data_IF_979601561285
#
_entry.id   IF_979601561285
#
_cell.length_a   1.000
_cell.length_b   1.000
_cell.length_c   1.000
_cell.angle_alpha   90.00
_cell.angle_beta   90.00
_cell.angle_gamma   90.00
#
_symmetry.space_group_name_H-M   'P 1'
#
loop_
_entity.id
_entity.type
_entity.pdbx_description
1 polymer ?
#
# COMPACT_ATOMS: atom_id res chain seq x y z
N UNK A 1 15.55 13.38 36.81
CA UNK A 1 16.71 12.61 36.94
C UNK A 1 16.07 11.22 37.77
N UNK A 2 16.14 10.33 36.64
CA UNK A 2 15.77 8.66 36.78
C UNK A 2 16.18 8.44 34.91
N UNK A 3 17.48 7.89 34.67
CA UNK A 3 17.79 8.12 33.22
C UNK A 3 17.66 6.56 32.81
N UNK A 4 17.49 6.46 31.34
CA UNK A 4 17.96 4.85 30.56
C UNK A 4 18.69 5.67 30.09
N UNK A 5 19.82 5.44 29.76
CA UNK A 5 21.02 5.45 28.98
C UNK A 5 20.93 3.94 28.50
N UNK A 6 20.52 3.49 27.29
CA UNK A 6 20.96 2.42 26.70
C UNK A 6 21.42 2.91 25.55
N UNK A 7 22.65 2.38 25.48
CA UNK A 7 23.53 2.35 24.59
C UNK A 7 24.08 1.16 24.02
N UNK A 8 22.72 0.36 23.05
CA UNK A 8 23.00 -0.65 22.52
C UNK A 8 22.73 -1.10 21.20
N UNK A 9 23.49 -0.98 20.47
CA UNK A 9 23.22 -1.51 18.44
C UNK A 9 22.29 -2.36 18.97
N UNK A 10 21.15 -2.25 18.25
CA UNK A 10 20.35 -3.07 17.68
C UNK A 10 19.47 -2.32 16.49
N UNK A 11 19.99 -2.70 15.53
CA UNK A 11 18.72 -2.91 14.22
C UNK A 11 18.22 -4.21 14.22
N UNK A 12 16.53 -3.61 15.10
CA UNK A 12 15.62 -4.23 14.70
C UNK A 12 14.77 -2.90 15.38
N UNK A 13 14.06 -1.91 14.71
CA UNK A 13 13.01 -1.27 15.40
C UNK A 13 11.58 -2.24 14.58
N UNK A 14 11.63 -3.02 14.36
CA UNK A 14 10.23 -3.26 13.56
C UNK A 14 9.46 -4.55 15.39
N UNK A 15 9.29 -3.70 16.36
CA UNK A 15 8.55 -4.07 17.38
C UNK A 15 7.44 -3.00 17.94
N UNK A 16 7.17 -2.54 16.91
CA UNK A 16 5.69 -1.19 17.03
C UNK A 16 4.25 -1.70 17.12
N UNK A 17 3.98 -3.10 17.37
CA UNK A 17 3.10 -3.20 17.11
C UNK A 17 1.85 -2.16 18.04
N UNK A 18 1.63 -0.79 17.92
CA UNK A 18 0.56 -0.04 18.12
C UNK A 18 -0.80 -0.18 17.72
N UNK A 19 -1.70 -1.03 18.18
CA UNK A 19 -3.18 -1.31 17.74
C UNK A 19 -3.98 -0.14 17.44
N UNK A 20 -3.30 1.27 17.22
CA UNK A 20 -4.39 2.31 17.18
C UNK A 20 -4.46 2.47 15.98
N UNK A 21 -3.83 1.93 14.74
CA UNK A 21 -4.28 2.61 13.15
C UNK A 21 -4.07 0.78 12.57
N UNK A 22 -5.48 0.42 12.17
CA UNK A 22 -5.99 -0.81 11.23
C UNK A 22 -4.42 -1.01 10.34
N UNK A 23 -4.01 -1.87 10.26
CA UNK A 23 -3.10 -2.09 8.92
C UNK A 23 -3.70 -2.44 7.69
N UNK A 24 -3.72 -1.73 6.40
CA UNK A 24 -4.40 -2.10 5.44
C UNK A 24 -3.74 -3.48 4.90
N UNK A 25 -5.24 -3.78 4.10
CA UNK A 25 -5.15 -5.11 3.53
C UNK A 25 -5.07 -4.99 1.88
N UNK A 26 -4.05 -5.61 1.24
CA UNK A 26 -3.71 -5.13 -0.11
C UNK A 26 -4.46 -6.48 -1.09
N UNK A 27 -5.07 -6.73 -2.14
CA UNK A 27 -5.24 -7.76 -2.80
C UNK A 27 -4.29 -7.60 -4.09
N UNK A 28 -3.53 -8.96 -4.17
CA UNK A 28 -2.55 -8.80 -4.98
C UNK A 28 -3.02 -10.03 -6.10
N UNK A 29 -2.50 -9.79 -7.69
CA UNK A 29 -2.87 -11.16 -8.81
C UNK A 29 -1.57 -11.68 -9.27
N UNK A 30 -0.93 -12.89 -9.69
CA UNK A 30 0.00 -13.18 -10.48
C UNK A 30 -0.36 -13.42 -11.61
N UNK A 31 0.75 -12.82 -12.65
CA UNK A 31 -0.11 -12.58 -14.00
C UNK A 31 0.61 -13.90 -14.82
N UNK A 32 1.28 -14.85 -14.02
CA UNK A 32 1.96 -16.21 -14.29
C UNK A 32 0.71 -16.94 -14.60
N UNK A 33 -0.09 -17.32 -13.26
CA UNK A 33 -0.48 -18.58 -12.57
C UNK A 33 -2.01 -17.93 -12.36
N UNK A 34 -1.98 -16.85 -12.57
CA UNK A 34 -3.72 -16.05 -12.18
C UNK A 34 -4.16 -16.20 -10.79
N UNK A 35 -3.41 -16.43 -9.94
CA UNK A 35 -3.67 -16.52 -8.85
C UNK A 35 -4.08 -15.19 -7.67
N UNK A 36 -5.17 -14.86 -7.56
CA UNK A 36 -5.27 -13.92 -6.28
C UNK A 36 -4.74 -14.15 -4.89
N UNK A 37 -4.74 -13.50 -4.60
CA UNK A 37 -3.94 -13.37 -2.64
C UNK A 37 -4.08 -12.47 -1.96
N UNK A 38 -4.59 -12.00 -0.87
CA UNK A 38 -4.68 -10.77 0.05
C UNK A 38 -3.88 -10.69 1.39
N UNK A 39 -2.85 -9.98 1.55
CA UNK A 39 -1.97 -9.54 2.74
C UNK A 39 -2.02 -8.01 3.03
N UNK A 40 -1.86 -8.47 4.64
CA UNK A 40 -1.61 -7.29 5.47
C UNK A 40 -0.41 -7.01 5.31
N UNK A 41 -0.03 -5.75 4.66
CA UNK A 41 0.77 -5.05 4.29
C UNK A 41 0.96 -3.29 4.97
N UNK A 42 1.93 -2.62 5.78
CA UNK A 42 2.24 -0.90 5.94
C UNK A 42 2.16 -0.57 4.61
N UNK A 43 1.78 0.46 4.44
CA UNK A 43 2.31 1.89 3.43
C UNK A 43 3.65 1.71 3.09
N UNK A 44 4.63 1.31 4.57
CA UNK A 44 5.56 1.72 4.07
C UNK A 44 6.67 0.51 3.89
N UNK A 45 6.06 -0.73 3.55
CA UNK A 45 6.68 -1.83 3.41
C UNK A 45 7.13 -2.19 1.96
N UNK A 46 8.05 -2.89 1.12
CA UNK A 46 8.26 -2.87 0.13
C UNK A 46 6.75 -4.13 -0.92
N UNK A 47 7.06 -3.68 -2.02
CA UNK A 47 5.73 -4.79 -2.44
C UNK A 47 5.92 -6.22 -2.29
N UNK A 48 4.87 -7.27 -2.60
CA UNK A 48 5.17 -8.55 -2.93
C UNK A 48 5.58 -9.13 -4.54
N UNK A 49 7.03 -8.80 -4.49
CA UNK A 49 6.93 -9.12 -6.23
C UNK A 49 6.89 -11.01 -6.10
N UNK A 50 6.96 -11.71 -5.05
CA UNK A 50 6.67 -13.23 -5.52
C UNK A 50 5.46 -13.88 -5.43
N UNK A 51 5.59 -14.72 -5.97
CA UNK A 51 3.72 -15.37 -5.83
C UNK A 51 4.32 -16.50 -4.80
N UNK A 52 3.17 -16.85 -4.08
CA UNK A 52 3.21 -18.09 -3.11
C UNK A 52 3.01 -19.57 -3.82
N UNK A 53 2.18 -19.27 -5.27
CA UNK A 53 1.95 -20.86 -5.44
C UNK A 53 2.72 -21.15 -6.88
N UNK A 54 3.49 -19.92 -7.59
CA UNK A 54 4.36 -20.39 -8.59
C UNK A 54 5.94 -19.97 -8.35
N UNK A 55 6.15 -18.95 -7.18
CA UNK A 55 7.48 -18.89 -7.27
C UNK A 55 8.08 -17.78 -8.27
N UNK A 56 7.36 -16.95 -8.90
CA UNK A 56 8.02 -15.87 -10.24
C UNK A 56 7.24 -14.74 -9.53
N UNK A 57 8.28 -14.04 -10.13
CA UNK A 57 8.65 -12.50 -9.97
C UNK A 57 7.53 -11.46 -10.48
N UNK A 58 6.17 -12.21 -10.87
CA UNK A 58 5.01 -11.44 -11.61
C UNK A 58 3.67 -11.70 -11.03
N UNK A 59 4.36 -10.54 -10.22
CA UNK A 59 3.12 -10.14 -9.24
C UNK A 59 2.77 -8.69 -9.46
N UNK A 60 1.20 -8.21 -8.73
CA UNK A 60 1.15 -6.91 -9.69
C UNK A 60 0.04 -6.68 -7.88
N UNK A 61 -0.05 -4.92 -7.76
CA UNK A 61 -1.41 -5.08 -6.80
C UNK A 61 -2.50 -4.65 -7.43
N UNK A 62 -3.27 -5.32 -7.31
CA UNK A 62 -4.75 -5.13 -7.99
C UNK A 62 -5.31 -4.13 -7.34
N UNK A 63 -5.84 -3.25 -8.26
CA UNK A 63 -6.65 -1.70 -7.53
C UNK A 63 -8.14 -2.17 -8.10
N UNK A 64 -9.26 -2.32 -7.39
CA UNK A 64 -10.24 -1.86 -8.03
C UNK A 64 -10.65 -0.68 -7.62
N UNK A 65 -10.95 0.21 -9.17
CA UNK A 65 -11.53 1.29 -9.53
C UNK A 65 -12.72 1.47 -8.65
N UNK A 66 -12.28 2.91 -7.30
CA UNK A 66 -13.20 3.25 -6.68
C UNK A 66 -13.81 4.59 -7.40
N UNK A 67 -15.42 4.43 -7.38
CA UNK A 67 -16.00 5.51 -7.71
C UNK A 67 -15.36 6.83 -7.37
N UNK A 68 -14.70 7.66 -8.08
CA UNK A 68 -14.51 9.19 -7.50
C UNK A 68 -15.89 9.79 -7.49
N UNK A 69 -16.37 10.74 -6.43
CA UNK A 69 -16.81 11.59 -6.44
C UNK A 69 -16.44 13.35 -6.20
N UNK A 70 -16.73 14.17 -6.99
CA UNK A 70 -16.49 15.11 -6.99
C UNK A 70 -17.38 16.17 -6.37
N UNK A 71 -17.47 16.16 -5.29
CA UNK A 71 -18.33 17.31 -4.27
C UNK A 71 -17.82 18.81 -4.55
N UNK A 72 -18.06 19.10 -6.10
CA UNK A 72 -18.25 20.58 -5.60
C UNK A 72 -18.65 21.27 -7.48
N UNK A 73 -19.06 22.35 -6.98
CA UNK A 73 -19.75 23.07 -8.25
C UNK A 73 -19.31 23.80 -9.06
N UNK A 74 -18.51 23.20 -9.84
CA UNK A 74 -17.84 23.49 -11.13
C UNK A 74 -16.17 22.69 -11.58
N UNK A 75 -17.20 21.85 -12.39
CA UNK A 75 -16.16 21.42 -13.45
C UNK A 75 -16.51 22.08 -14.42
N UNK A 76 -15.81 23.44 -14.70
CA UNK A 76 -16.18 24.24 -15.82
C UNK A 76 -14.97 24.03 -16.59
N UNK A 77 -14.68 23.58 -18.02
CA UNK A 77 -14.36 23.71 -18.82
C UNK A 77 -14.58 24.72 -20.12
N UNK A 78 -13.88 25.97 -19.90
CA UNK A 78 -14.17 26.95 -20.40
C UNK A 78 -13.48 26.94 -21.45
N UNK A 79 -14.14 26.65 -23.03
CA UNK A 79 -13.31 26.44 -23.71
C UNK A 79 -13.55 28.09 -24.43
N UNK A 80 -12.35 28.65 -24.08
CA UNK A 80 -11.82 29.72 -24.78
C UNK A 80 -11.29 29.44 -26.44
N UNK A 81 -11.88 28.98 -27.48
CA UNK A 81 -11.55 29.28 -28.66
C UNK A 81 -11.81 30.61 -29.43
N UNK A 82 -10.87 30.97 -29.23
CA UNK A 82 -11.28 32.82 -30.09
C UNK A 82 -11.07 32.24 -31.25
N UNK A 83 -12.45 32.74 -32.44
CA UNK A 83 -12.11 33.11 -33.68
C UNK A 83 -13.57 34.23 -33.50
#
# INVERSE_FOLDING_TARGET
MNGCTAWRTQSVRYEQACWRNPLPTYHYRCKNCGYDFTEVQSFTDDAITVCPKCSEEQVHKVYSAVPIEFKGHGFYRTDKSGK
#
